data_IF_554639482478
#
_entry.id   IF_554639482478
#
_cell.length_a   1.000
_cell.length_b   1.000
_cell.length_c   1.000
_cell.angle_alpha   90.00
_cell.angle_beta   90.00
_cell.angle_gamma   90.00
#
_symmetry.space_group_name_H-M   'P 1'
#
loop_
_entity.id
_entity.type
_entity.pdbx_description
1 polymer ?
#
# COMPACT_ATOMS: atom_id res chain seq x y z
N UNK A 1 -3.56 2.82 57.27
CA UNK A 1 -2.56 3.60 56.29
C UNK A 1 -2.10 2.47 55.49
N UNK A 2 -2.50 0.66 55.87
CA UNK A 2 -1.97 0.04 55.08
C UNK A 2 -2.96 -0.80 53.72
N UNK A 3 -4.13 -0.22 53.94
CA UNK A 3 -5.34 -0.57 52.54
C UNK A 3 -5.89 0.35 52.02
N UNK A 4 -5.00 1.65 51.93
CA UNK A 4 -5.58 2.57 51.11
C UNK A 4 -4.38 2.39 50.14
N UNK A 5 -3.05 1.93 50.28
CA UNK A 5 -1.71 1.94 49.23
C UNK A 5 -2.51 0.95 48.45
N UNK A 6 -2.68 -0.48 48.60
CA UNK A 6 -3.35 -1.52 47.62
C UNK A 6 -4.21 -1.34 46.43
N UNK A 7 -5.04 -0.20 46.99
CA UNK A 7 -6.30 0.31 45.98
C UNK A 7 -5.75 1.60 44.93
N UNK A 8 -4.68 2.00 45.79
CA UNK A 8 -4.22 2.99 44.50
C UNK A 8 -3.53 2.06 43.13
N UNK A 9 -2.79 0.92 43.94
CA UNK A 9 -1.42 0.42 42.82
C UNK A 9 -2.70 -0.38 41.77
N UNK A 10 -4.00 -1.30 42.33
CA UNK A 10 -5.19 -1.77 41.56
C UNK A 10 -5.93 -1.13 40.98
N UNK A 11 -6.03 0.22 40.73
CA UNK A 11 -6.50 1.75 39.88
C UNK A 11 -5.55 1.51 38.75
N UNK A 12 -4.46 1.38 39.03
CA UNK A 12 -3.36 2.63 38.23
C UNK A 12 -3.02 1.07 36.97
N UNK A 13 -3.26 -0.45 37.65
CA UNK A 13 -3.43 -1.49 36.84
C UNK A 13 -4.56 -1.40 36.14
N UNK A 14 -5.78 -0.84 36.03
CA UNK A 14 -7.27 -0.61 35.15
C UNK A 14 -6.94 0.63 34.56
N UNK A 15 -5.77 0.96 34.00
CA UNK A 15 -5.81 1.99 32.64
C UNK A 15 -5.66 1.25 31.35
N UNK A 16 -6.82 1.33 30.41
CA UNK A 16 -6.43 0.39 29.52
C UNK A 16 -5.47 0.87 28.83
N UNK A 17 -3.99 0.51 28.52
CA UNK A 17 -3.57 0.91 27.43
C UNK A 17 -3.64 0.82 26.32
N UNK A 18 -4.61 2.37 25.84
CA UNK A 18 -4.86 1.75 24.27
C UNK A 18 -4.34 1.91 23.26
N UNK A 19 -4.29 0.42 23.15
CA UNK A 19 -3.46 0.45 21.40
C UNK A 19 -3.35 1.52 20.47
N UNK A 20 -2.93 1.85 20.39
CA UNK A 20 -3.15 3.40 18.90
C UNK A 20 -2.92 2.11 17.78
N UNK A 21 -4.25 2.20 17.07
CA UNK A 21 -4.51 1.33 15.76
C UNK A 21 -3.05 1.90 14.95
N UNK A 22 -1.97 0.85 14.56
CA UNK A 22 -1.27 1.41 13.53
C UNK A 22 -1.77 1.15 12.31
N UNK A 23 -1.45 2.19 11.34
CA UNK A 23 -1.95 1.67 9.64
C UNK A 23 -0.75 1.25 8.90
N UNK A 24 -1.35 -0.02 8.86
CA UNK A 24 -0.65 -1.02 8.37
C UNK A 24 -0.64 -0.35 6.26
N UNK A 25 0.59 0.54 6.03
CA UNK A 25 0.45 1.48 4.91
C UNK A 25 -0.41 0.67 3.16
N UNK A 26 -0.75 1.43 2.70
CA UNK A 26 -1.47 1.15 1.37
C UNK A 26 -0.23 1.08 0.29
N UNK A 27 -0.12 -0.22 -0.03
CA UNK A 27 0.66 0.18 -1.41
C UNK A 27 0.10 0.78 -2.21
N UNK A 28 0.43 1.68 -3.11
CA UNK A 28 0.67 2.73 -4.47
C UNK A 28 0.92 1.97 -5.92
N UNK A 29 0.15 1.02 -6.45
CA UNK A 29 0.26 0.94 -7.93
C UNK A 29 0.96 2.01 -8.34
N UNK A 30 2.31 1.79 -8.74
CA UNK A 30 3.23 2.44 -9.98
C UNK A 30 3.64 1.94 -10.91
N UNK A 31 3.11 2.66 -12.11
CA UNK A 31 3.69 2.55 -13.41
C UNK A 31 2.45 1.40 -14.13
N UNK A 32 2.78 1.39 -15.53
CA UNK A 32 1.83 1.14 -16.62
C UNK A 32 1.97 -1.33 -15.96
N UNK A 33 0.79 -1.54 -16.73
CA UNK A 33 1.40 -2.98 -15.94
C UNK A 33 1.47 -3.42 -14.91
N UNK A 34 1.21 -2.72 -13.38
CA UNK A 34 0.96 -3.16 -12.39
C UNK A 34 0.46 -4.32 -11.77
N UNK A 35 0.44 -5.31 -11.32
CA UNK A 35 -0.02 -6.26 -10.70
C UNK A 35 -0.73 -5.95 -9.65
N UNK A 36 -1.06 -5.92 -8.42
CA UNK A 36 -2.27 -5.32 -7.57
C UNK A 36 -1.25 -4.39 -6.85
N UNK A 37 -0.72 -5.01 -5.82
CA UNK A 37 0.26 -4.98 -5.16
C UNK A 37 1.59 -4.31 -4.94
N UNK A 38 2.26 -4.24 -6.00
CA UNK A 38 3.90 -5.36 -6.52
C UNK A 38 3.42 -3.85 -7.31
N UNK A 39 4.71 -2.85 -7.76
CA UNK A 39 4.87 -1.91 -7.93
C UNK A 39 5.17 -2.15 -9.79
N UNK A 40 5.17 -1.46 -11.07
CA UNK A 40 5.40 -2.03 -11.87
C UNK A 40 7.19 -1.81 -12.03
N UNK A 41 8.00 -2.32 -12.58
CA UNK A 41 9.07 -2.25 -13.27
C UNK A 41 9.23 -1.39 -15.18
N UNK A 42 7.99 -1.28 -14.92
CA UNK A 42 7.90 -0.17 -16.42
C UNK A 42 7.75 1.25 -16.16
N UNK A 43 8.05 2.22 -17.24
CA UNK A 43 7.85 3.71 -17.23
C UNK A 43 6.82 4.18 -18.22
N UNK A 44 6.13 5.09 -18.35
CA UNK A 44 4.98 5.41 -19.33
C UNK A 44 5.86 6.15 -20.86
N UNK A 45 5.50 5.75 -21.95
CA UNK A 45 6.11 6.46 -22.89
C UNK A 45 6.07 7.97 -23.12
N UNK A 46 6.50 8.46 -23.93
CA UNK A 46 6.63 10.28 -23.52
C UNK A 46 5.53 10.65 -24.06
N UNK A 47 4.69 11.51 -23.46
CA UNK A 47 3.14 11.98 -23.56
C UNK A 47 2.05 11.01 -23.41
N UNK A 48 2.50 9.80 -22.84
CA UNK A 48 1.76 9.10 -22.63
C UNK A 48 1.13 9.58 -20.85
N UNK A 49 -0.71 9.43 -20.36
CA UNK A 49 -1.33 9.61 -19.56
C UNK A 49 -1.66 8.10 -19.18
N UNK A 50 -1.64 7.57 -17.71
CA UNK A 50 -2.31 6.85 -16.64
C UNK A 50 -3.52 7.34 -16.05
N UNK A 51 -4.49 7.42 -16.01
CA UNK A 51 -5.59 8.37 -15.03
C UNK A 51 -5.44 7.01 -14.00
N UNK A 52 -6.11 6.49 -12.95
CA UNK A 52 -6.06 5.47 -12.26
C UNK A 52 -7.42 5.76 -10.80
N UNK A 53 -7.82 4.94 -10.27
CA UNK A 53 -8.42 4.59 -8.99
C UNK A 53 -7.80 3.57 -8.14
N UNK A 54 -7.83 3.31 -6.78
CA UNK A 54 -7.46 2.44 -6.02
C UNK A 54 -8.20 2.42 -5.18
N UNK A 55 -9.04 1.14 -4.57
CA UNK A 55 -9.85 1.36 -3.05
C UNK A 55 -9.41 -0.02 -2.39
N UNK A 56 -9.42 0.17 -1.38
CA UNK A 56 -8.77 -1.50 -0.32
C UNK A 56 -9.83 -1.13 0.83
N UNK A 57 -10.14 -2.52 0.50
CA UNK A 57 -11.15 -2.42 2.22
C UNK A 57 -10.74 -3.64 3.27
N UNK A 58 -9.96 -2.65 4.58
CA UNK A 58 -9.36 -3.28 5.10
C UNK A 58 -10.84 -3.90 6.24
N UNK A 59 -10.87 -5.30 6.68
CA UNK A 59 -11.46 -5.77 7.77
C UNK A 59 -10.51 -6.29 9.12
N UNK A 60 -10.63 -6.03 9.82
CA UNK A 60 -10.56 -6.99 11.57
C UNK A 60 -11.31 -7.63 11.59
N UNK A 61 -10.57 -8.58 12.98
CA UNK A 61 -11.34 -9.25 13.66
C UNK A 61 -12.27 -8.71 15.23
N UNK A 62 -12.94 -9.00 15.60
CA UNK A 62 -13.51 -8.53 16.68
C UNK A 62 -12.29 -8.58 17.76
N UNK A 63 -12.56 -7.45 18.48
CA UNK A 63 -11.91 -7.80 19.77
C UNK A 63 -11.99 -8.63 20.69
N UNK A 64 -11.15 -9.03 21.22
CA UNK A 64 -11.24 -10.62 22.12
C UNK A 64 -11.98 -10.22 23.68
N UNK A 65 -11.74 -9.09 24.35
CA UNK A 65 -12.13 -8.85 25.41
C UNK A 65 -12.87 -7.44 25.49
N UNK A 66 -13.58 -7.11 23.99
CA UNK A 66 -14.46 -5.99 23.83
C UNK A 66 -15.80 -6.58 23.78
N UNK A 67 -16.84 -5.34 23.93
CA UNK A 67 -18.06 -5.73 23.44
C UNK A 67 -18.21 -6.40 22.53
N UNK A 68 -19.80 -7.14 22.14
CA UNK A 68 -20.20 -7.83 20.97
C UNK A 68 -19.93 -7.62 19.58
N UNK A 69 -20.50 -6.05 19.42
CA UNK A 69 -20.55 -5.62 18.10
C UNK A 69 -18.59 -4.42 17.97
N UNK A 70 -18.09 -4.80 18.71
CA UNK A 70 -16.42 -4.08 18.45
C UNK A 70 -15.90 -4.69 17.29
N UNK A 71 -15.78 -4.01 16.18
CA UNK A 71 -15.50 -4.35 14.73
C UNK A 71 -14.82 -3.14 14.14
N UNK A 72 -13.46 -3.01 13.65
CA UNK A 72 -12.90 -1.97 13.19
C UNK A 72 -13.04 -2.03 11.60
N UNK A 73 -13.10 -1.31 10.51
CA UNK A 73 -13.13 -1.03 9.38
C UNK A 73 -12.63 0.08 8.88
N UNK A 74 -11.66 -0.50 7.93
CA UNK A 74 -11.12 1.06 6.53
C UNK A 74 -11.15 0.83 6.00
N UNK A 75 -11.64 2.21 5.33
CA UNK A 75 -11.49 2.22 3.67
C UNK A 75 -10.34 3.02 3.46
N UNK A 76 -9.70 2.51 2.35
CA UNK A 76 -8.28 3.42 1.81
C UNK A 76 -8.64 3.77 0.09
N UNK A 77 -9.17 4.55 0.06
CA UNK A 77 -9.56 5.07 -1.82
C UNK A 77 -8.04 6.05 -2.06
N UNK A 78 -7.86 6.21 -3.18
CA UNK A 78 -6.95 7.25 -3.73
C UNK A 78 -7.45 7.23 -5.32
N UNK A 79 -6.98 8.80 -5.85
CA UNK A 79 -7.28 8.94 -7.05
C UNK A 79 -6.05 9.60 -7.81
N UNK A 80 -5.29 9.00 -9.22
CA UNK A 80 -4.08 9.92 -9.27
C UNK A 80 -4.37 9.72 -10.75
N UNK A 81 -3.08 10.26 -11.40
CA UNK A 81 -2.38 10.17 -12.57
C UNK A 81 -1.11 10.18 -12.87
N UNK A 82 -0.11 9.65 -13.40
CA UNK A 82 0.73 9.56 -14.03
C UNK A 82 1.25 10.23 -15.65
N UNK A 83 2.36 10.60 -15.69
CA UNK A 83 2.55 11.15 -17.29
C UNK A 83 4.02 10.45 -17.37
N UNK A 84 4.11 10.43 -18.66
CA UNK A 84 5.29 9.95 -19.16
C UNK A 84 5.97 11.04 -19.88
N UNK A 85 7.18 11.56 -18.96
CA UNK A 85 7.65 12.89 -18.77
C UNK A 85 8.86 12.72 -20.21
N UNK A 86 9.72 11.47 -20.24
CA UNK A 86 10.60 10.92 -20.97
C UNK A 86 10.01 9.09 -21.41
N UNK A 87 10.22 8.49 -22.02
CA UNK A 87 10.39 7.06 -22.21
C UNK A 87 11.12 6.23 -21.19
N UNK A 88 12.02 6.80 -20.16
CA UNK A 88 12.45 6.63 -19.15
C UNK A 88 12.13 7.37 -17.86
N UNK A 89 11.05 7.90 -17.82
CA UNK A 89 11.15 9.13 -16.74
C UNK A 89 9.48 9.41 -16.49
N UNK A 90 8.66 8.22 -15.76
CA UNK A 90 7.63 8.98 -15.15
C UNK A 90 7.04 9.93 -13.76
N UNK A 91 6.16 10.84 -13.96
CA UNK A 91 5.70 11.49 -12.99
C UNK A 91 4.65 10.73 -12.59
N UNK A 92 4.07 10.81 -11.25
CA UNK A 92 3.26 10.53 -10.48
C UNK A 92 2.76 11.05 -9.60
N UNK A 93 1.18 11.30 -9.50
CA UNK A 93 0.58 12.02 -8.51
C UNK A 93 -0.82 11.88 -7.35
N UNK A 94 -1.24 11.36 -6.73
CA UNK A 94 -2.14 11.18 -6.44
C UNK A 94 -2.77 11.51 -4.86
N UNK A 95 -4.16 11.76 -4.77
CA UNK A 95 -4.89 12.23 -3.58
C UNK A 95 -5.42 11.41 -3.02
N UNK A 96 -5.27 10.74 -1.95
CA UNK A 96 -6.30 9.43 -1.19
C UNK A 96 -7.01 10.14 -0.33
N UNK A 97 -8.38 9.54 -0.33
CA UNK A 97 -9.35 9.63 0.61
C UNK A 97 -9.83 8.68 1.55
N UNK A 98 -9.31 8.42 2.43
CA UNK A 98 -9.55 7.74 3.93
C UNK A 98 -10.87 7.40 4.41
N UNK A 99 -11.35 6.23 4.83
CA UNK A 99 -12.70 6.03 5.95
C UNK A 99 -11.99 4.98 6.89
N UNK A 100 -11.84 5.90 8.30
CA UNK A 100 -11.58 5.01 9.53
C UNK A 100 -13.09 5.06 10.57
N UNK A 101 -13.21 3.59 10.39
CA UNK A 101 -14.14 3.34 11.61
C UNK A 101 -14.00 2.60 12.45
N UNK A 102 -14.04 2.91 13.82
CA UNK A 102 -13.93 1.92 15.06
C UNK A 102 -14.94 1.97 15.60
N UNK A 103 -15.74 0.91 16.33
CA UNK A 103 -17.08 1.03 16.78
C UNK A 103 -17.06 1.30 18.23
N UNK A 104 -15.95 1.07 18.97
CA UNK A 104 -16.00 2.09 20.57
C UNK A 104 -15.78 3.78 20.31
N UNK A 105 -14.88 4.06 19.16
CA UNK A 105 -14.97 5.84 19.29
C UNK A 105 -15.44 6.29 18.18
N UNK A 106 -16.15 5.63 17.34
CA UNK A 106 -16.29 6.46 16.07
C UNK A 106 -16.14 5.72 14.62
N UNK A 107 -16.32 7.14 13.81
CA UNK A 107 -15.83 6.93 12.19
C UNK A 107 -15.17 8.49 11.63
N UNK A 108 -13.63 8.58 10.96
CA UNK A 108 -13.48 9.95 10.81
C UNK A 108 -13.12 9.48 9.46
N UNK A 109 -13.21 10.69 8.68
CA UNK A 109 -13.04 10.55 6.67
C UNK A 109 -12.50 11.99 6.45
N UNK A 110 -11.52 11.46 5.54
CA UNK A 110 -11.57 13.22 4.59
C UNK A 110 -10.22 12.51 3.77
N UNK A 111 -9.81 13.78 2.71
CA UNK A 111 -8.70 13.57 2.63
C UNK A 111 -7.70 13.43 2.64
N UNK A 112 -6.60 12.39 2.58
CA UNK A 112 -5.46 11.79 3.46
C UNK A 112 -4.06 13.44 2.79
N UNK A 113 -3.17 12.88 2.84
CA UNK A 113 -1.75 13.62 2.47
C UNK A 113 -1.37 12.70 0.90
N UNK A 114 -1.65 14.40 0.44
CA UNK A 114 -0.96 14.10 -1.19
C UNK A 114 0.24 13.88 -1.72
N UNK A 115 0.58 12.48 -2.41
CA UNK A 115 1.85 12.27 -2.90
C UNK A 115 1.97 12.62 -4.13
N UNK A 116 3.38 12.74 -4.33
CA UNK A 116 4.52 12.97 -5.61
C UNK A 116 5.17 12.10 -5.57
N UNK A 117 5.75 11.58 -6.72
CA UNK A 117 6.46 10.70 -7.11
C UNK A 117 6.91 10.84 -8.26
N UNK A 118 7.85 10.07 -8.52
CA UNK A 118 8.97 9.97 -9.86
C UNK A 118 9.89 8.58 -9.97
N UNK A 119 9.29 8.04 -11.58
CA UNK A 119 9.55 6.81 -11.36
C UNK A 119 10.78 6.62 -12.52
N UNK A 120 12.22 6.31 -12.70
CA UNK A 120 12.94 6.35 -13.45
C UNK A 120 13.26 4.49 -13.65
N UNK A 121 13.23 4.85 -15.15
CA UNK A 121 13.39 2.95 -15.49
C UNK A 121 14.35 2.61 -16.52
N UNK A 122 14.76 1.77 -16.48
CA UNK A 122 16.05 1.14 -17.51
C UNK A 122 15.62 -0.15 -17.27
N UNK A 123 16.79 -1.05 -18.26
CA UNK A 123 16.58 -2.25 -18.86
C UNK A 123 18.03 -3.03 -19.03
N UNK A 124 17.95 -4.24 -18.62
CA UNK A 124 18.90 -4.93 -18.81
C UNK A 124 19.30 -5.99 -20.02
N UNK A 125 19.61 -5.72 -21.32
CA UNK A 125 19.79 -7.10 -22.71
C UNK A 125 20.32 -7.64 -22.32
N UNK A 126 20.46 -9.23 -22.33
CA UNK A 126 22.19 -9.79 -22.64
C UNK A 126 22.70 -9.74 -23.85
N UNK A 127 24.39 -9.54 -23.41
CA UNK A 127 24.89 -9.06 -24.61
C UNK A 127 25.15 -7.50 -24.40
N UNK A 128 24.03 -6.57 -24.30
CA UNK A 128 24.10 -5.29 -24.67
C UNK A 128 24.41 -4.49 -23.16
N UNK A 129 24.05 -5.10 -22.15
CA UNK A 129 24.06 -4.27 -20.76
C UNK A 129 23.05 -3.73 -20.11
N UNK A 130 23.30 -2.35 -19.42
CA UNK A 130 21.83 -1.11 -18.92
C UNK A 130 21.85 -0.33 -19.62
N UNK A 131 20.45 -0.06 -20.11
CA UNK A 131 20.39 1.09 -20.67
C UNK A 131 19.09 1.75 -20.47
N UNK A 132 19.12 3.17 -20.29
CA UNK A 132 17.38 3.86 -19.96
C UNK A 132 16.23 2.96 -21.03
N UNK A 133 15.17 3.07 -20.15
CA UNK A 133 14.38 3.28 -21.51
C UNK A 133 13.80 4.24 -22.92
N UNK A 134 14.29 3.71 -23.71
CA UNK A 134 14.35 4.78 -24.88
C UNK A 134 13.37 4.41 -25.62
N UNK A 135 12.69 3.43 -26.14
CA UNK A 135 11.53 3.29 -27.43
C UNK A 135 10.38 2.92 -26.12
N UNK A 136 9.09 3.31 -26.93
CA UNK A 136 7.69 2.89 -26.93
C UNK A 136 7.49 1.48 -26.33
N UNK A 137 8.28 0.99 -27.21
CA UNK A 137 7.68 -1.13 -27.11
C UNK A 137 8.24 -1.35 -26.12
N UNK A 138 9.46 -0.62 -24.90
CA UNK A 138 9.90 -0.83 -23.97
C UNK A 138 8.94 -1.15 -22.88
N UNK A 139 8.48 0.27 -23.10
CA UNK A 139 7.65 0.82 -22.05
C UNK A 139 6.29 0.38 -21.74
N UNK A 140 5.74 -0.84 -22.58
CA UNK A 140 4.16 -1.13 -22.23
C UNK A 140 3.86 -2.39 -21.51
N UNK A 141 4.82 -3.44 -21.99
CA UNK A 141 4.99 -4.70 -21.66
C UNK A 141 6.19 -6.01 -21.77
N UNK A 142 5.53 -6.67 -20.64
CA UNK A 142 6.79 -7.25 -20.14
C UNK A 142 6.61 -8.52 -21.76
N UNK A 143 5.94 -8.47 -22.24
CA UNK A 143 5.80 -9.45 -22.98
C UNK A 143 6.92 -9.83 -24.34
N UNK A 144 6.96 -11.28 -24.07
CA UNK A 144 7.73 -11.24 -25.39
C UNK A 144 9.27 -11.06 -25.45
N UNK A 145 9.56 -10.02 -24.72
CA UNK A 145 10.86 -9.66 -24.31
C UNK A 145 12.03 -10.55 -24.03
N UNK A 146 13.12 -10.51 -23.76
CA UNK A 146 14.14 -11.25 -23.58
C UNK A 146 15.22 -10.26 -22.51
N UNK A 147 14.45 -8.79 -22.10
CA UNK A 147 14.56 -8.46 -21.45
C UNK A 147 14.27 -8.23 -20.05
N UNK A 148 15.14 -7.92 -18.91
CA UNK A 148 14.74 -7.96 -17.73
C UNK A 148 14.44 -6.08 -17.08
N UNK A 149 13.78 -5.86 -17.14
CA UNK A 149 13.18 -4.26 -16.77
C UNK A 149 13.18 -3.92 -15.46
N UNK A 150 13.70 -2.08 -15.04
CA UNK A 150 13.92 -2.03 -13.61
C UNK A 150 13.56 -0.89 -13.44
N UNK A 151 12.59 -0.38 -12.52
CA UNK A 151 12.61 0.78 -12.00
C UNK A 151 13.21 1.43 -10.53
N UNK A 152 13.71 2.44 -10.49
CA UNK A 152 14.11 3.19 -9.27
C UNK A 152 12.82 4.38 -9.41
N UNK A 153 12.04 4.30 -8.02
CA UNK A 153 10.87 5.19 -7.78
C UNK A 153 11.54 6.08 -6.44
N UNK A 154 11.17 7.19 -6.25
CA UNK A 154 10.81 8.04 -5.06
C UNK A 154 9.95 9.14 -4.79
N UNK A 155 9.58 9.32 -3.97
CA UNK A 155 8.22 10.44 -3.92
C UNK A 155 8.18 11.16 -1.94
N UNK A 156 7.21 11.41 -1.78
CA UNK A 156 6.84 12.24 -1.12
C UNK A 156 5.87 13.06 -1.06
N UNK A 157 5.21 12.94 0.48
CA UNK A 157 3.69 13.03 0.70
C UNK A 157 3.85 14.43 1.31
N UNK A 158 2.71 15.41 0.78
CA UNK A 158 2.44 16.62 1.58
C UNK A 158 1.47 16.92 2.45
N UNK A 159 1.71 17.35 3.86
CA UNK A 159 1.13 17.08 4.86
C UNK A 159 -0.49 17.46 4.77
N UNK A 160 -1.49 17.44 4.02
CA UNK A 160 -2.52 17.90 3.39
C UNK A 160 -3.75 17.72 3.97
N UNK A 161 -3.94 16.21 4.19
CA UNK A 161 -5.32 15.56 5.22
C UNK A 161 -5.35 16.05 6.41
N UNK A 162 -6.85 16.06 7.27
CA UNK A 162 -7.05 15.88 8.10
C UNK A 162 -6.57 15.11 9.33
N UNK A 163 -5.76 16.09 11.04
CA UNK A 163 -5.37 15.64 11.37
C UNK A 163 -5.89 15.66 12.72
N UNK A 164 -6.85 16.72 13.07
CA UNK A 164 -7.23 16.90 14.81
C UNK A 164 -9.11 16.70 14.79
N UNK A 165 -9.13 15.73 14.05
CA UNK A 165 -10.51 15.04 14.13
C UNK A 165 -10.55 14.24 15.64
N UNK A 166 -10.96 15.19 16.39
CA UNK A 166 -11.80 14.20 17.83
C UNK A 166 -12.93 13.08 17.72
N UNK A 167 -12.09 11.85 18.21
CA UNK A 167 -13.47 10.83 17.97
C UNK A 167 -12.98 10.32 19.86
N UNK A 168 -14.42 10.30 20.16
CA UNK A 168 -14.69 10.20 21.43
C UNK A 168 -13.58 11.51 22.89
N UNK A 169 -13.64 12.54 22.36
CA UNK A 169 -12.82 13.49 22.63
C UNK A 169 -11.52 13.48 23.10
N UNK A 170 -10.73 12.90 22.29
CA UNK A 170 -9.33 12.52 22.01
C UNK A 170 -9.35 12.64 20.89
N UNK A 171 -7.91 13.10 20.35
CA UNK A 171 -7.20 12.91 18.78
C UNK A 171 -6.37 12.04 18.32
N UNK A 172 -6.96 10.58 17.99
CA UNK A 172 -6.06 9.29 17.72
C UNK A 172 -5.58 9.51 16.93
N UNK A 173 -4.18 9.60 16.63
CA UNK A 173 -3.04 9.72 15.53
C UNK A 173 -3.72 8.71 14.44
N UNK A 174 -4.07 7.28 14.68
CA UNK A 174 -3.89 6.14 13.75
C UNK A 174 -5.52 6.32 13.09
N UNK A 175 -6.22 7.22 13.96
CA UNK A 175 -7.77 7.30 12.93
C UNK A 175 -7.91 8.96 12.43
N UNK A 176 -6.88 9.16 11.99
CA UNK A 176 -6.96 10.44 11.43
C UNK A 176 -6.62 9.98 9.81
N UNK A 177 -7.47 10.89 8.98
CA UNK A 177 -6.90 10.79 7.15
C UNK A 177 -5.71 10.99 6.85
N UNK A 178 -5.12 11.98 7.12
CA UNK A 178 -3.64 11.80 6.83
C UNK A 178 -2.83 12.07 8.49
N UNK A 179 -1.61 11.88 7.59
CA UNK A 179 -0.52 11.59 9.34
C UNK A 179 -0.25 12.93 9.55
N UNK A 180 -0.59 14.41 9.03
CA UNK A 180 0.12 15.39 9.15
C UNK A 180 1.28 15.84 9.30
N UNK A 181 2.47 14.99 8.42
CA UNK A 181 3.75 16.00 8.50
C UNK A 181 4.50 14.77 7.36
N UNK A 182 4.95 15.65 6.62
CA UNK A 182 5.53 14.96 5.26
C UNK A 182 6.20 13.49 5.74
N UNK A 183 6.05 12.22 4.51
CA UNK A 183 6.68 11.17 4.28
C UNK A 183 7.53 11.05 3.30
N UNK A 184 8.16 10.01 3.18
CA UNK A 184 9.75 10.27 1.79
C UNK A 184 8.91 8.03 1.60
N UNK A 185 9.15 7.69 0.25
CA UNK A 185 9.46 7.03 -0.36
C UNK A 185 9.99 6.97 -0.95
N UNK A 186 11.16 5.36 -1.02
CA UNK A 186 12.41 5.18 -1.76
C UNK A 186 12.03 3.70 -2.35
N UNK A 187 12.37 3.21 -3.73
CA UNK A 187 12.22 1.76 -3.89
C UNK A 187 12.84 1.73 -5.54
N UNK A 188 12.55 -0.04 -5.41
CA UNK A 188 13.65 -0.50 -6.34
C UNK A 188 12.35 -1.88 -6.82
N UNK A 189 12.13 -1.89 -8.20
CA UNK A 189 11.56 -2.27 -8.89
C UNK A 189 12.18 -3.48 -10.20
N UNK A 190 12.00 -5.03 -9.80
CA UNK A 190 12.42 -5.55 -11.05
C UNK A 190 11.71 -6.57 -11.78
N UNK A 191 11.56 -6.97 -13.16
CA UNK A 191 10.31 -7.34 -13.86
C UNK A 191 10.97 -7.99 -15.15
N UNK A 192 10.43 -9.20 -15.29
CA UNK A 192 10.83 -10.01 -16.80
C UNK A 192 9.56 -11.38 -16.99
N UNK A 193 9.55 -11.42 -18.41
CA UNK A 193 8.69 -12.31 -18.75
C UNK A 193 9.82 -13.67 -18.74
N UNK A 194 8.93 -14.86 -18.68
CA UNK A 194 9.92 -15.63 -18.21
C UNK A 194 9.53 -16.93 -19.96
N UNK A 195 7.42 -16.70 -20.07
CA UNK A 195 7.40 -17.14 -21.04
C UNK A 195 6.87 -16.52 -21.85
N UNK A 196 6.10 -17.05 -22.62
CA UNK A 196 4.68 -15.76 -23.75
C UNK A 196 4.00 -15.34 -22.60
N UNK A 197 3.60 -16.00 -21.59
CA UNK A 197 1.95 -15.39 -21.02
C UNK A 197 2.57 -15.52 -19.10
N UNK A 198 3.89 -15.53 -18.98
CA UNK A 198 4.17 -15.68 -17.10
C UNK A 198 5.29 -14.64 -17.48
N UNK A 199 5.16 -13.85 -16.64
CA UNK A 199 5.44 -12.50 -16.51
C UNK A 199 6.11 -12.54 -14.63
N UNK A 200 7.50 -12.61 -14.14
CA UNK A 200 7.96 -12.44 -12.91
C UNK A 200 7.85 -10.67 -12.23
N UNK A 201 7.43 -10.31 -10.76
CA UNK A 201 7.55 -9.24 -11.06
C UNK A 201 7.81 -8.83 -9.41
N UNK A 202 9.49 -8.17 -9.05
CA UNK A 202 10.07 -8.60 -7.91
C UNK A 202 9.98 -6.33 -7.07
N UNK A 203 9.54 -6.45 -5.78
CA UNK A 203 9.74 -4.89 -5.84
C UNK A 203 10.07 -5.00 -4.57
N UNK A 204 10.69 -3.77 -4.08
CA UNK A 204 11.36 -3.77 -2.24
C UNK A 204 11.03 -1.76 -2.28
N UNK A 205 10.69 -1.84 -1.28
CA UNK A 205 10.73 -0.10 -0.80
C UNK A 205 10.35 0.28 0.75
N UNK A 206 11.15 1.18 1.19
CA UNK A 206 11.22 2.39 2.25
C UNK A 206 10.13 3.88 2.15
N UNK A 207 9.15 3.62 3.09
CA UNK A 207 8.35 4.54 3.34
C UNK A 207 8.86 5.28 4.81
N UNK A 208 9.15 6.22 5.09
CA UNK A 208 10.16 7.13 6.03
C UNK A 208 9.10 8.18 6.57
N UNK A 209 8.25 8.21 7.22
CA UNK A 209 7.67 9.14 8.43
C UNK A 209 8.60 10.01 9.19
N UNK A 210 8.01 11.31 8.86
CA UNK A 210 8.91 12.70 9.82
C UNK A 210 7.90 12.15 11.04
N UNK A 211 8.37 13.09 12.32
CA UNK A 211 7.57 13.63 13.70
C UNK A 211 6.46 14.14 13.62
N UNK A 212 5.85 14.37 13.68
CA UNK A 212 4.64 15.56 13.77
C UNK A 212 4.56 16.04 15.59
N UNK A 213 4.80 16.85 16.20
CA UNK A 213 4.87 17.06 17.55
C UNK A 213 5.58 16.06 18.06
N UNK A 214 4.83 15.56 19.12
CA UNK A 214 5.86 14.48 19.91
C UNK A 214 5.40 13.08 19.35
N UNK A 215 4.76 12.93 17.95
CA UNK A 215 4.37 11.74 17.73
C UNK A 215 5.18 11.09 16.12
N UNK A 216 5.50 9.68 16.04
CA UNK A 216 5.97 9.52 14.43
C UNK A 216 4.89 8.47 14.37
N UNK A 217 4.78 7.58 13.31
CA UNK A 217 4.44 6.57 12.72
C UNK A 217 5.84 5.55 11.93
N UNK A 218 6.20 4.60 12.93
CA UNK A 218 6.98 3.83 12.44
C UNK A 218 7.23 3.79 10.75
N UNK A 219 8.76 3.45 10.44
CA UNK A 219 8.83 3.49 9.26
C UNK A 219 8.59 1.92 8.57
N UNK A 220 7.99 1.86 7.63
CA UNK A 220 7.82 0.57 6.58
C UNK A 220 8.68 -0.04 5.92
N UNK A 221 8.88 -1.06 5.54
CA UNK A 221 10.14 -1.85 4.51
C UNK A 221 8.90 -3.11 4.44
N UNK A 222 9.08 -2.71 2.58
CA UNK A 222 8.01 -3.99 1.41
C UNK A 222 8.91 -4.64 0.74
N UNK A 223 8.76 -5.75 0.52
CA UNK A 223 9.15 -6.69 -0.46
C UNK A 223 7.83 -7.44 -1.20
N UNK A 224 8.00 -7.41 -2.17
CA UNK A 224 6.52 -8.16 -2.73
C UNK A 224 7.34 -8.84 -3.73
N UNK A 225 6.87 -10.02 -4.17
CA UNK A 225 7.17 -10.58 -5.60
C UNK A 225 5.55 -11.23 -6.17
N UNK A 226 5.55 -11.01 -7.52
CA UNK A 226 4.15 -11.39 -7.93
C UNK A 226 4.56 -12.29 -9.13
N UNK A 227 3.42 -13.36 -9.52
CA UNK A 227 3.53 -13.84 -10.49
C UNK A 227 2.57 -13.58 -11.66
N UNK A 228 2.48 -12.95 -12.71
CA UNK A 228 1.50 -12.45 -13.71
C UNK A 228 1.49 -13.65 -14.69
N UNK A 229 0.11 -14.48 -14.71
CA UNK A 229 -0.39 -15.33 -16.09
C UNK A 229 -1.26 -14.72 -16.48
N UNK A 230 -1.05 -14.33 -17.79
CA UNK A 230 -1.93 -14.61 -19.30
C UNK A 230 -3.10 -15.75 -19.02
N UNK A 231 -4.55 -15.66 -18.31
CA UNK A 231 -5.35 -17.16 -18.83
C UNK A 231 -5.87 -16.99 -20.19
N UNK A 232 -6.35 -15.52 -20.87
CA UNK A 232 -7.05 -15.20 -21.88
C UNK A 232 -6.26 -14.52 -22.74
N UNK A 233 -6.31 -14.12 -23.85
CA UNK A 233 -5.69 -13.04 -25.09
C UNK A 233 -6.51 -12.98 -26.17
N UNK A 234 -7.96 -12.22 -26.25
CA UNK A 234 -8.35 -11.85 -27.61
C UNK A 234 -8.51 -10.57 -27.57
N UNK A 235 -7.64 -9.60 -28.23
CA UNK A 235 -7.96 -8.48 -28.50
C UNK A 235 -8.79 -7.85 -29.15
N UNK A 236 -9.51 -8.57 -30.20
CA UNK A 236 -10.46 -8.22 -30.90
C UNK A 236 -12.03 -8.31 -30.12
N UNK A 237 -12.22 -8.56 -28.76
CA UNK A 237 -13.12 -8.66 -28.22
C UNK A 237 -13.04 -7.65 -26.85
N UNK A 238 -14.32 -7.58 -26.70
CA UNK A 238 -14.67 -6.17 -25.47
C UNK A 238 -13.88 -6.50 -23.93
N UNK A 239 -13.83 -7.96 -23.60
CA UNK A 239 -12.62 -7.92 -22.41
C UNK A 239 -11.23 -8.94 -23.21
N UNK A 240 -10.30 -7.83 -23.77
CA UNK A 240 -8.88 -8.68 -24.57
C UNK A 240 -8.34 -9.68 -23.78
N UNK A 241 -8.25 -8.73 -22.82
CA UNK A 241 -7.02 -9.55 -21.61
C UNK A 241 -7.28 -9.99 -20.31
N UNK A 242 -7.36 -11.35 -19.71
CA UNK A 242 -7.22 -11.71 -18.53
C UNK A 242 -6.35 -12.14 -17.81
N UNK A 243 -5.60 -11.19 -17.19
CA UNK A 243 -4.48 -12.07 -16.19
C UNK A 243 -4.67 -12.89 -15.25
N UNK A 244 -4.44 -13.55 -14.16
CA UNK A 244 -4.23 -14.42 -13.11
C UNK A 244 -2.78 -13.52 -12.49
N UNK A 245 -3.48 -13.36 -11.56
CA UNK A 245 -2.09 -12.80 -10.54
C UNK A 245 -2.09 -13.21 -9.19
N UNK A 246 -0.98 -13.40 -8.85
CA UNK A 246 -0.38 -14.47 -7.31
C UNK A 246 0.86 -13.02 -6.91
N UNK A 247 0.64 -12.93 -5.80
CA UNK A 247 1.48 -11.78 -5.19
C UNK A 247 2.20 -12.60 -3.82
N UNK A 248 3.19 -12.50 -2.90
CA UNK A 248 3.87 -12.62 -1.92
C UNK A 248 4.11 -11.24 -1.22
N UNK A 249 3.67 -10.50 -0.30
CA UNK A 249 4.00 -9.51 0.38
C UNK A 249 4.21 -9.43 1.79
N UNK A 250 5.40 -8.87 1.71
CA UNK A 250 6.19 -8.52 2.74
C UNK A 250 6.14 -7.57 3.40
N UNK A 251 5.55 -7.36 4.84
CA UNK A 251 5.68 -6.02 5.39
C UNK A 251 6.21 -5.72 6.93
N UNK A 252 7.12 -4.69 6.83
CA UNK A 252 7.82 -4.37 8.10
C UNK A 252 7.45 -3.63 8.40
N UNK A 253 7.46 -3.16 9.45
CA UNK A 253 6.61 -1.96 10.50
C UNK A 253 7.59 -1.46 11.21
N UNK A 254 8.70 -0.56 11.64
CA UNK A 254 8.91 -0.34 13.01
C UNK A 254 8.14 0.33 14.04
N UNK A 255 8.68 -0.30 15.25
CA UNK A 255 7.52 0.83 16.18
C UNK A 255 7.61 2.08 16.40
N UNK A 256 6.12 3.00 16.19
CA UNK A 256 5.41 4.00 16.38
C UNK A 256 6.50 4.62 17.43
N UNK A 257 6.57 6.00 17.75
CA UNK A 257 7.65 6.89 18.46
C UNK A 257 6.32 7.45 19.51
N UNK A 258 6.64 7.96 20.24
CA UNK A 258 5.93 8.83 21.12
C UNK A 258 6.89 9.61 22.60
N UNK A 259 7.22 10.88 22.54
CA UNK A 259 7.90 11.50 23.15
C UNK A 259 9.40 10.70 23.45
N UNK A 260 9.59 10.10 22.15
CA UNK A 260 11.18 10.01 21.74
C UNK A 260 11.49 8.27 21.92
N UNK A 261 10.61 8.01 22.81
CA UNK A 261 10.19 6.43 22.82
C UNK A 261 9.46 5.56 22.12
N UNK A 262 9.85 4.96 21.72
CA UNK A 262 9.46 3.44 21.20
C UNK A 262 8.25 3.23 21.51
N UNK A 263 6.86 2.99 21.05
CA UNK A 263 5.57 2.74 22.15
C UNK A 263 5.46 1.66 21.69
N UNK A 264 4.86 0.38 22.92
CA UNK A 264 4.67 -0.98 22.74
C UNK A 264 3.89 -1.16 22.28
N UNK A 265 3.66 -2.18 22.02
CA UNK A 265 2.36 -3.02 20.80
C UNK A 265 1.91 -2.19 19.46
N UNK A 266 3.30 -1.62 19.06
CA UNK A 266 3.41 -1.10 17.36
C UNK A 266 3.97 -1.83 16.72
N UNK A 267 4.16 -2.00 15.67
CA UNK A 267 4.91 -2.62 14.20
C UNK A 267 5.02 -3.84 14.67
N UNK A 268 6.15 -4.37 13.58
CA UNK A 268 6.53 -5.90 13.55
C UNK A 268 6.65 -6.63 12.16
N UNK A 269 6.28 -7.60 11.62
CA UNK A 269 6.21 -7.97 10.42
C UNK A 269 5.25 -9.02 9.98
N UNK A 270 4.54 -8.60 8.85
CA UNK A 270 3.12 -9.43 7.93
C UNK A 270 3.91 -9.77 6.93
N UNK A 271 3.67 -11.25 6.81
CA UNK A 271 3.40 -11.78 5.18
C UNK A 271 1.88 -11.87 4.54
N UNK A 272 2.11 -11.43 3.72
CA UNK A 272 0.42 -11.58 2.96
C UNK A 272 0.44 -12.70 1.61
N UNK A 273 -0.37 -13.14 1.32
CA UNK A 273 -0.55 -14.01 -0.01
C UNK A 273 -1.66 -12.90 -0.80
N UNK A 274 -1.91 -12.44 -2.02
CA UNK A 274 -2.24 -11.85 -2.38
C UNK A 274 -2.95 -12.24 -3.90
N UNK A 275 -3.90 -13.34 -4.22
CA UNK A 275 -4.44 -13.80 -5.24
C UNK A 275 -5.20 -12.60 -6.18
N UNK A 276 -5.76 -12.36 -7.37
CA UNK A 276 -5.83 -11.51 -8.02
C UNK A 276 -6.32 -11.78 -9.83
N UNK A 277 -6.92 -10.88 -9.85
CA UNK A 277 -7.03 -11.20 -11.65
C UNK A 277 -7.12 -9.61 -12.47
N UNK A 278 -6.52 -9.46 -13.13
CA UNK A 278 -7.20 -7.95 -14.48
C UNK A 278 -7.54 -8.83 -15.43
N UNK A 279 -8.68 -7.61 -15.50
CA UNK A 279 -9.27 -7.23 -17.00
C UNK A 279 -9.03 -6.21 -17.78
N UNK A 280 -8.51 -6.46 -18.82
CA UNK A 280 -8.25 -5.35 -20.16
C UNK A 280 -9.32 -4.99 -20.80
N UNK A 281 -9.50 -4.01 -21.01
CA UNK A 281 -10.86 -3.18 -22.14
C UNK A 281 -10.12 -2.32 -23.14
N UNK A 282 -9.79 -2.38 -24.50
CA UNK A 282 -9.21 -1.43 -24.90
C UNK A 282 -10.37 -0.95 -25.50
N UNK A 283 -11.68 -1.51 -25.75
CA UNK A 283 -12.76 -0.42 -26.36
C UNK A 283 -13.16 0.36 -25.48
N UNK A 284 -12.14 0.66 -24.40
CA UNK A 284 -13.05 1.79 -22.88
C UNK A 284 -11.59 2.37 -22.73
N UNK A 285 -11.04 3.14 -23.72
CA UNK A 285 -9.66 3.74 -23.26
C UNK A 285 -8.83 3.09 -23.08
N UNK A 286 -8.50 2.29 -23.29
CA UNK A 286 -7.50 0.77 -23.06
C UNK A 286 -7.49 0.46 -21.41
N UNK A 287 -8.93 0.35 -20.52
CA UNK A 287 -9.01 0.42 -19.26
C UNK A 287 -8.69 -0.68 -18.52
N UNK A 288 -7.93 -1.29 -17.56
CA UNK A 288 -7.93 -2.23 -17.37
C UNK A 288 -8.67 -2.01 -15.55
N UNK A 289 -9.64 -3.50 -15.28
CA UNK A 289 -10.17 -3.69 -14.01
C UNK A 289 -9.06 -4.61 -13.19
N UNK A 290 -8.63 -4.34 -11.96
CA UNK A 290 -7.92 -5.23 -10.80
C UNK A 290 -8.61 -5.87 -9.77
N UNK A 291 -8.89 -6.96 -9.44
CA UNK A 291 -9.59 -6.71 -7.70
C UNK A 291 -8.96 -8.43 -7.08
N UNK A 292 -8.51 -8.04 -6.28
CA UNK A 292 -7.84 -9.19 -5.67
C UNK A 292 -7.88 -9.11 -3.84
N UNK A 293 -7.70 -10.35 -3.16
CA UNK A 293 -7.55 -10.33 -1.83
C UNK A 293 -6.45 -10.59 -0.78
N UNK A 294 -6.45 -9.75 -0.16
CA UNK A 294 -4.71 -9.70 0.33
C UNK A 294 -5.11 -10.39 1.88
N UNK A 295 -4.31 -11.02 2.04
CA UNK A 295 -4.79 -12.21 3.60
C UNK A 295 -3.41 -12.35 3.89
N UNK A 296 -3.46 -11.90 5.54
CA UNK A 296 -2.36 -12.37 6.30
C UNK A 296 -2.14 -13.71 6.73
N UNK A 297 -1.29 -14.03 5.83
CA UNK A 297 -0.75 -15.82 6.06
C UNK A 297 0.13 -15.68 7.59
N UNK A 298 1.13 -14.88 7.30
CA UNK A 298 1.94 -15.20 8.92
C UNK A 298 2.14 -13.70 9.45
N UNK A 299 2.60 -13.86 11.07
CA UNK A 299 2.56 -12.64 11.97
C UNK A 299 3.48 -12.59 13.25
N UNK A 300 4.46 -11.80 12.58
CA UNK A 300 5.04 -11.38 13.94
C UNK A 300 5.06 -10.49 14.08
N UNK A 301 4.49 -10.30 15.12
CA UNK A 301 3.88 -8.88 15.41
C UNK A 301 4.74 -8.15 17.25
N UNK A 302 5.45 -7.14 17.15
CA UNK A 302 6.19 -6.93 18.64
C UNK A 302 4.79 -6.53 19.74
N UNK A 303 4.67 -7.55 20.72
CA UNK A 303 3.88 -7.38 21.88
C UNK A 303 2.65 -8.25 21.51
N UNK A 304 2.10 -9.13 20.64
CA UNK A 304 1.22 -9.16 19.03
C UNK A 304 -0.04 -9.69 19.74
N UNK A 305 -0.16 -10.22 21.59
CA UNK A 305 -1.31 -9.92 22.68
C UNK A 305 -1.60 -8.96 22.75
N UNK A 306 -1.05 -7.87 23.05
CA UNK A 306 -1.67 -6.46 23.22
C UNK A 306 -2.04 -5.68 21.84
N UNK A 307 -1.76 -6.20 20.66
CA UNK A 307 -1.83 -5.53 19.23
C UNK A 307 -3.57 -6.01 18.93
N UNK A 308 -4.13 -5.66 19.89
CA UNK A 308 -5.96 -5.97 19.33
C UNK A 308 -6.55 -4.43 19.11
N UNK A 309 -7.02 -4.19 17.59
CA UNK A 309 -7.48 -3.20 16.84
C UNK A 309 -6.28 -2.73 15.82
N UNK A 310 -5.47 -3.44 15.85
CA UNK A 310 -4.44 -3.01 14.66
C UNK A 310 -4.14 -4.28 13.92
N UNK A 311 -2.95 -4.21 13.14
CA UNK A 311 -2.20 -5.03 12.22
C UNK A 311 -2.72 -7.03 12.80
N UNK A 312 -2.52 -6.70 14.47
CA UNK A 312 -2.92 -7.98 15.49
C UNK A 312 -4.23 -8.93 14.89
N UNK A 313 -4.72 -7.93 14.40
CA UNK A 313 -6.72 -8.76 14.13
C UNK A 313 -6.82 -8.34 12.76
N UNK A 314 -6.17 -7.96 12.25
CA UNK A 314 -6.32 -7.96 10.36
C UNK A 314 -6.62 -9.55 9.94
N UNK A 315 -7.53 -9.28 8.69
CA UNK A 315 -8.39 -10.59 8.45
C UNK A 315 -7.67 -11.06 6.89
N UNK A 316 -8.12 -9.92 6.47
CA UNK A 316 -7.70 -9.34 4.84
C UNK A 316 -8.14 -8.07 4.51
N UNK A 317 -7.81 -8.06 3.06
CA UNK A 317 -8.28 -6.60 2.17
C UNK A 317 -8.13 -6.80 1.28
N UNK A 318 -9.64 -6.29 0.62
CA UNK A 318 -10.09 -6.47 -0.42
C UNK A 318 -9.94 -5.38 -1.34
N UNK A 319 -9.06 -5.43 -2.22
CA UNK A 319 -8.70 -4.32 -3.36
C UNK A 319 -9.61 -4.37 -4.61
N UNK A 320 -9.64 -3.33 -5.15
CA UNK A 320 -10.06 -3.21 -6.93
C UNK A 320 -9.47 -1.75 -7.08
N UNK A 321 -8.39 -2.10 -8.02
CA UNK A 321 -7.97 -0.92 -9.20
C UNK A 321 -8.55 -0.80 -10.46
N UNK A 322 -9.06 0.49 -11.27
CA UNK A 322 -9.53 0.95 -12.23
C UNK A 322 -8.25 1.37 -12.62
N UNK A 323 -8.05 1.95 -14.15
CA UNK A 323 -7.05 2.66 -15.30
C UNK A 323 -7.64 2.83 -16.32
N UNK A 324 -6.88 3.65 -16.24
CA UNK A 324 -7.24 3.82 -17.72
C UNK A 324 -5.67 4.99 -18.94
N UNK A 325 -5.80 4.41 -20.33
CA UNK A 325 -4.27 4.77 -20.61
C UNK A 325 -4.74 5.55 -21.61
N UNK A 326 -4.09 6.34 -22.08
CA UNK A 326 -4.12 7.96 -23.15
C UNK A 326 -3.00 8.09 -24.05
#
# INVERSE_FOLDING_TARGET
>A
MKRIVGWAIMIALLCPLEALAHHGGVSLPFGPGTPIETASPLTLPEGGVVLYARTEQVEWRKFQFAEPENKDSFTFSSVGISYGITPYLTGNFSVPYNIKRQDSSGSNSGIGDIRFSGILGFHHEPGKGFKLNTAKEDAISLEGVKKTFFTFYGGFTVPTGKTNEELGGKVDPAMQPGFGSPSFTVGLNAGRALFRSLSFVADTSLDIFTRRDDFKFGNEYRFNLAAVQELYGKPEKFIAKIDGILELNLLHISRDEQGGGGLRATGGTILYVTPGMRFSFPGLQNANLGIAVKIPVYKNLNEQDEQQGSEGLEKYRAILTLSFYF
#
